data_IF_053579833533
#
_entry.id   IF_053579833533
#
_cell.length_a   1.000
_cell.length_b   1.000
_cell.length_c   1.000
_cell.angle_alpha   90.00
_cell.angle_beta   90.00
_cell.angle_gamma   90.00
#
_symmetry.space_group_name_H-M   'P 1'
#
loop_
_entity.id
_entity.type
_entity.pdbx_description
1 polymer ?
#
# COMPACT_ATOMS: atom_id res chain seq x y z
N UNK A 1 25.41 13.41 -14.08
CA UNK A 1 24.49 12.83 -13.83
C UNK A 1 23.72 14.00 -13.59
N UNK A 2 23.20 14.63 -15.02
CA UNK A 2 22.08 15.55 -14.76
C UNK A 2 20.37 15.60 -14.25
N UNK A 3 20.12 16.54 -13.95
CA UNK A 3 18.30 16.45 -13.17
C UNK A 3 17.79 15.87 -14.73
N UNK A 4 18.34 15.92 -15.77
CA UNK A 4 17.88 15.50 -17.27
C UNK A 4 17.58 13.87 -17.13
N UNK A 5 18.90 13.33 -16.44
CA UNK A 5 18.99 11.97 -16.42
C UNK A 5 18.14 10.83 -15.54
N UNK A 6 17.51 12.18 -14.67
CA UNK A 6 16.65 11.40 -13.41
C UNK A 6 14.76 11.82 -13.92
N UNK A 7 14.62 12.85 -14.79
CA UNK A 7 13.12 12.83 -15.46
C UNK A 7 13.10 11.86 -16.60
N UNK A 8 14.10 11.64 -17.22
CA UNK A 8 13.96 9.95 -18.59
C UNK A 8 13.78 9.10 -17.81
N UNK A 9 14.37 8.82 -16.33
CA UNK A 9 13.98 7.72 -15.76
C UNK A 9 13.11 7.43 -14.95
N UNK A 10 11.83 8.77 -14.57
CA UNK A 10 11.00 8.74 -14.10
C UNK A 10 9.86 8.97 -15.32
N UNK A 11 10.56 9.12 -16.87
CA UNK A 11 9.38 8.72 -17.44
C UNK A 11 9.39 7.23 -18.03
N UNK A 12 10.47 6.30 -17.40
CA UNK A 12 11.00 5.03 -17.92
C UNK A 12 9.72 3.97 -17.15
N UNK A 13 8.75 4.22 -16.34
CA UNK A 13 7.27 3.18 -15.95
C UNK A 13 6.17 3.70 -16.99
N UNK A 14 6.43 3.96 -18.96
CA UNK A 14 5.72 3.80 -19.06
C UNK A 14 5.58 1.99 -19.82
N UNK A 15 4.59 1.80 -19.46
CA UNK A 15 4.23 0.20 -20.32
C UNK A 15 4.75 0.52 -21.70
N UNK A 16 5.27 -0.86 -22.22
CA UNK A 16 6.05 -0.61 -23.63
C UNK A 16 4.97 -0.43 -24.43
N UNK A 17 3.92 -0.71 -24.43
CA UNK A 17 2.34 -0.18 -25.50
C UNK A 17 2.83 1.73 -25.27
N UNK A 18 2.68 1.73 -24.26
CA UNK A 18 2.49 3.37 -24.35
C UNK A 18 3.81 4.16 -24.52
N UNK A 19 4.68 3.47 -24.19
CA UNK A 19 6.24 4.27 -25.30
C UNK A 19 5.93 4.25 -26.63
N UNK A 20 5.53 2.87 -27.31
CA UNK A 20 4.92 2.40 -28.72
C UNK A 20 3.65 4.14 -29.23
N UNK A 21 2.73 3.47 -28.26
CA UNK A 21 1.95 4.55 -28.47
C UNK A 21 2.51 5.81 -28.93
N UNK A 22 3.23 6.52 -27.49
CA UNK A 22 3.24 8.16 -28.40
C UNK A 22 4.57 8.13 -28.84
N UNK A 23 5.48 7.25 -29.31
CA UNK A 23 6.49 7.38 -30.85
C UNK A 23 5.74 7.49 -31.67
N UNK A 24 4.41 6.83 -31.85
CA UNK A 24 3.32 6.84 -33.14
C UNK A 24 3.12 8.35 -33.66
N UNK A 25 3.02 8.92 -32.48
CA UNK A 25 2.12 10.42 -32.44
C UNK A 25 2.74 11.14 -33.10
N UNK A 26 2.53 12.29 -34.35
CA UNK A 26 2.71 12.45 -35.40
C UNK A 26 3.77 13.82 -34.19
N UNK A 27 2.89 14.49 -33.47
CA UNK A 27 2.93 15.78 -32.58
C UNK A 27 4.46 15.29 -31.31
N UNK A 28 4.21 13.65 -31.15
CA UNK A 28 5.85 13.83 -30.10
C UNK A 28 7.15 13.13 -31.28
N UNK A 29 6.60 12.31 -31.58
CA UNK A 29 7.69 12.32 -32.71
C UNK A 29 8.56 13.47 -33.58
N UNK A 30 7.76 14.45 -34.20
CA UNK A 30 7.90 15.88 -34.62
C UNK A 30 8.78 16.71 -32.90
N UNK A 31 8.24 16.57 -31.36
CA UNK A 31 8.77 17.13 -30.21
C UNK A 31 10.21 16.27 -30.32
N UNK A 32 10.93 14.73 -30.08
CA UNK A 32 11.44 14.16 -29.77
C UNK A 32 12.45 14.39 -30.69
N UNK A 33 12.17 14.06 -32.25
CA UNK A 33 13.40 14.29 -33.47
C UNK A 33 13.89 15.44 -33.75
N UNK A 34 13.01 16.56 -33.90
CA UNK A 34 12.87 17.67 -34.57
C UNK A 34 13.44 18.96 -32.89
N UNK A 35 12.40 19.12 -32.18
CA UNK A 35 12.28 20.03 -31.39
C UNK A 35 13.52 20.27 -30.54
N UNK A 36 13.41 18.55 -29.85
CA UNK A 36 14.74 18.58 -28.68
C UNK A 36 16.02 18.64 -29.17
N UNK A 37 16.57 18.17 -30.30
CA UNK A 37 17.54 18.31 -31.05
C UNK A 37 17.90 19.77 -31.87
N UNK A 38 17.34 20.79 -31.66
CA UNK A 38 17.41 21.71 -32.32
C UNK A 38 17.28 22.55 -31.66
N UNK A 39 16.65 22.27 -30.17
CA UNK A 39 16.89 23.37 -28.99
C UNK A 39 18.32 23.12 -28.43
N UNK A 40 19.05 21.79 -28.67
CA UNK A 40 20.54 21.38 -28.04
C UNK A 40 21.71 22.06 -28.28
N UNK A 41 21.07 21.68 -30.23
CA UNK A 41 22.27 22.65 -31.43
C UNK A 41 22.27 23.81 -30.85
N UNK A 42 20.88 24.57 -30.81
CA UNK A 42 20.63 26.06 -30.40
C UNK A 42 21.16 27.12 -29.11
N UNK A 43 21.74 25.62 -28.40
CA UNK A 43 22.21 25.66 -27.05
C UNK A 43 20.74 26.54 -26.07
N UNK A 44 19.86 25.75 -26.60
CA UNK A 44 18.54 26.42 -25.67
C UNK A 44 18.00 25.65 -24.86
N UNK A 45 17.17 25.97 -23.48
CA UNK A 45 16.80 24.93 -22.44
C UNK A 45 17.98 24.37 -21.55
N UNK A 46 19.13 24.15 -21.93
CA UNK A 46 19.70 23.89 -21.38
C UNK A 46 20.13 23.85 -20.00
N UNK A 47 19.69 25.17 -19.28
CA UNK A 47 19.95 25.43 -17.49
C UNK A 47 18.30 25.53 -17.59
N UNK A 48 17.55 24.91 -16.48
CA UNK A 48 16.51 24.64 -15.78
C UNK A 48 16.56 26.50 -15.09
N UNK A 49 15.40 27.10 -15.34
CA UNK A 49 15.58 28.26 -14.82
C UNK A 49 14.93 27.84 -13.21
N UNK A 50 14.07 27.28 -13.62
CA UNK A 50 13.57 27.12 -11.81
C UNK A 50 13.44 25.86 -11.10
N UNK A 51 13.89 25.36 -9.90
CA UNK A 51 13.70 24.22 -9.34
C UNK A 51 12.24 23.49 -8.44
N UNK A 52 12.02 22.76 -8.71
CA UNK A 52 10.65 22.31 -7.95
C UNK A 52 10.55 23.12 -6.93
N UNK A 53 11.58 23.03 -6.32
CA UNK A 53 11.46 23.68 -4.63
C UNK A 53 11.57 25.19 -5.08
N UNK A 54 11.97 25.60 -5.77
CA UNK A 54 11.40 27.00 -5.96
C UNK A 54 10.07 27.50 -6.17
N UNK A 55 9.56 26.83 -7.08
CA UNK A 55 8.13 26.71 -7.55
C UNK A 55 7.28 26.41 -6.78
N UNK A 56 7.68 25.26 -5.72
CA UNK A 56 7.21 25.06 -4.72
C UNK A 56 6.92 26.36 -3.27
N UNK A 57 7.87 27.00 -3.56
CA UNK A 57 7.98 28.00 -2.35
C UNK A 57 7.32 29.00 -2.94
N UNK A 58 7.08 29.26 -4.36
CA UNK A 58 6.89 30.68 -5.20
C UNK A 58 5.04 30.23 -4.75
N UNK A 59 4.46 29.24 -5.06
CA UNK A 59 3.00 28.86 -4.74
C UNK A 59 2.69 28.78 -3.16
N UNK A 60 3.45 28.48 -2.36
CA UNK A 60 3.17 28.34 -1.13
C UNK A 60 3.18 30.03 -0.55
N UNK A 61 3.90 30.74 -1.32
CA UNK A 61 4.08 32.52 -0.94
C UNK A 61 2.77 33.18 -1.97
N UNK A 62 1.91 32.91 -2.74
CA UNK A 62 1.54 33.40 -3.34
C UNK A 62 -0.04 33.04 -3.17
N UNK A 63 -0.74 31.25 -2.38
CA UNK A 63 -1.48 30.94 -2.37
C UNK A 63 -1.76 30.59 -1.12
N UNK A 64 -0.62 30.69 -0.01
CA UNK A 64 -0.87 30.76 1.40
C UNK A 64 -1.40 29.23 1.65
N UNK A 65 -0.83 28.12 1.50
CA UNK A 65 -1.08 26.87 1.22
C UNK A 65 -0.25 25.96 1.68
N UNK A 66 0.87 26.43 2.73
CA UNK A 66 1.81 25.59 3.54
C UNK A 66 1.42 24.83 4.08
N UNK A 67 0.73 25.17 4.71
CA UNK A 67 0.31 24.41 6.14
C UNK A 67 -0.99 23.54 5.73
N UNK A 68 -2.11 23.06 4.75
CA UNK A 68 -2.50 22.41 4.11
C UNK A 68 -2.00 21.28 3.10
N UNK A 69 -0.58 21.83 2.74
CA UNK A 69 0.04 20.83 2.10
C UNK A 69 1.06 20.00 2.35
N UNK A 70 1.15 20.57 3.98
CA UNK A 70 2.12 19.88 4.80
C UNK A 70 1.13 18.28 5.94
N UNK A 71 -0.04 19.45 5.80
CA UNK A 71 -1.07 17.97 6.30
C UNK A 71 -1.19 16.84 5.38
N UNK A 72 -1.49 17.54 4.43
CA UNK A 72 -1.88 16.09 3.11
C UNK A 72 -0.70 15.15 2.91
N UNK A 73 0.23 16.18 3.00
CA UNK A 73 1.84 15.25 2.86
C UNK A 73 1.61 14.25 4.25
N UNK A 74 1.57 14.87 4.95
CA UNK A 74 2.02 13.70 6.50
C UNK A 74 0.46 12.97 6.31
N UNK A 75 -0.61 13.30 6.01
CA UNK A 75 -1.82 11.76 6.34
C UNK A 75 -0.77 10.95 4.84
N UNK A 76 -0.85 11.52 3.70
CA UNK A 76 -0.18 10.56 2.87
C UNK A 76 0.73 9.80 3.19
N UNK A 77 1.78 10.31 4.09
CA UNK A 77 2.62 9.26 3.93
C UNK A 77 2.25 8.53 5.18
N UNK A 78 1.15 8.96 6.03
CA UNK A 78 0.97 7.93 6.89
C UNK A 78 0.37 6.68 6.50
N UNK A 79 -0.45 6.91 5.49
CA UNK A 79 -1.56 6.03 4.89
C UNK A 79 -0.71 4.91 4.25
N UNK A 80 0.48 5.73 3.29
CA UNK A 80 1.47 4.44 2.79
C UNK A 80 2.85 4.00 3.47
N UNK A 81 2.66 4.47 5.36
CA UNK A 81 3.51 3.55 6.11
C UNK A 81 2.12 2.62 6.14
N UNK A 82 1.06 2.33 6.39
CA UNK A 82 0.03 1.98 6.83
C UNK A 82 0.14 0.55 6.16
N UNK A 83 0.18 1.01 4.47
CA UNK A 83 0.18 -0.13 3.54
C UNK A 83 1.57 -0.40 3.62
N UNK A 84 2.52 0.03 3.67
CA UNK A 84 3.79 -0.86 3.63
C UNK A 84 3.90 -1.57 5.01
N UNK A 85 3.33 -1.45 5.88
CA UNK A 85 3.36 -2.18 7.22
C UNK A 85 2.16 -3.33 6.77
N UNK A 86 1.40 -3.04 6.01
CA UNK A 86 0.51 -4.22 6.27
C UNK A 86 1.32 -5.30 4.78
N UNK A 87 1.71 -4.76 3.93
CA UNK A 87 2.28 -5.23 2.62
C UNK A 87 3.25 -5.95 2.85
N UNK A 88 4.29 -5.30 3.78
CA UNK A 88 5.77 -6.02 3.84
C UNK A 88 5.81 -6.39 4.65
N UNK A 89 5.57 -5.64 6.27
CA UNK A 89 5.31 -6.24 7.81
C UNK A 89 4.58 -7.31 8.07
N UNK A 90 3.69 -6.99 8.38
CA UNK A 90 2.55 -8.22 8.53
C UNK A 90 2.43 -9.30 7.84
N UNK A 91 2.94 -9.29 6.89
CA UNK A 91 2.76 -10.64 5.37
C UNK A 91 3.55 -10.87 5.84
N UNK A 92 4.89 -10.62 4.90
CA UNK A 92 6.20 -10.91 5.22
C UNK A 92 6.70 -11.84 6.61
N UNK A 93 6.21 -11.54 8.13
CA UNK A 93 6.83 -11.94 9.64
C UNK A 93 5.89 -13.18 9.26
N UNK A 94 5.25 -13.68 8.55
CA UNK A 94 4.69 -14.80 8.15
C UNK A 94 4.88 -15.86 7.20
N UNK A 95 5.55 -16.94 7.44
CA UNK A 95 5.76 -17.45 6.34
C UNK A 95 5.08 -18.62 5.02
N UNK A 96 5.47 -18.38 4.16
CA UNK A 96 3.74 -19.09 3.48
C UNK A 96 3.75 -20.30 3.70
N UNK A 97 2.46 -20.73 3.10
CA UNK A 97 2.18 -21.79 3.60
C UNK A 97 2.64 -22.79 1.91
N UNK A 98 2.94 -24.26 2.71
CA UNK A 98 3.16 -25.15 1.70
C UNK A 98 1.52 -25.69 0.72
N UNK A 99 1.51 -25.18 -0.77
CA UNK A 99 0.62 -25.13 -1.51
C UNK A 99 -0.28 -26.40 -1.44
N UNK A 100 -0.03 -27.49 -1.25
CA UNK A 100 -0.37 -28.59 -0.86
C UNK A 100 -1.51 -28.65 0.21
N UNK A 101 -0.92 -27.62 1.72
CA UNK A 101 -1.46 -28.14 2.85
C UNK A 101 -2.46 -26.94 3.06
N UNK A 102 -4.17 -27.34 2.67
CA UNK A 102 -5.30 -26.56 3.05
C UNK A 102 -5.22 -26.24 4.23
N UNK A 103 -4.99 -26.81 5.22
CA UNK A 103 -5.16 -26.49 6.72
C UNK A 103 -3.85 -25.32 6.82
N UNK A 104 -3.05 -25.29 6.59
CA UNK A 104 -1.96 -24.31 6.79
C UNK A 104 -1.89 -23.08 5.73
N UNK A 105 -2.71 -22.99 5.01
CA UNK A 105 -2.79 -22.20 4.09
C UNK A 105 -4.42 -21.23 4.36
N UNK A 106 -5.40 -21.87 5.44
CA UNK A 106 -6.30 -21.45 5.92
C UNK A 106 -5.98 -20.67 7.50
N UNK A 107 -4.76 -21.92 7.89
CA UNK A 107 -4.53 -20.94 9.24
C UNK A 107 -3.71 -19.64 9.00
N UNK A 108 -2.53 -19.97 8.11
CA UNK A 108 -1.94 -18.29 7.29
C UNK A 108 -2.98 -17.30 6.92
N UNK A 109 -4.10 -17.52 6.33
CA UNK A 109 -4.90 -17.02 5.52
C UNK A 109 -5.67 -15.55 6.85
N UNK A 110 -6.35 -17.34 7.86
CA UNK A 110 -6.33 -16.54 9.25
C UNK A 110 -5.63 -15.58 10.07
N UNK A 111 -4.37 -16.26 10.50
CA UNK A 111 -3.67 -15.51 11.01
C UNK A 111 -2.91 -13.53 10.74
N UNK A 112 -2.99 -13.98 9.24
CA UNK A 112 -2.68 -12.53 8.44
C UNK A 112 -4.01 -11.67 8.92
N UNK A 113 -5.07 -11.90 8.50
CA UNK A 113 -5.72 -11.19 8.73
C UNK A 113 -6.68 -10.39 10.43
N UNK A 114 -6.76 -11.49 10.87
CA UNK A 114 -6.06 -11.04 12.63
C UNK A 114 -4.53 -10.62 12.97
N UNK A 115 -3.78 -10.37 12.18
CA UNK A 115 -2.78 -9.66 12.83
C UNK A 115 -2.60 -8.38 12.51
N UNK A 116 -3.23 -7.92 11.27
CA UNK A 116 -3.90 -7.30 10.60
C UNK A 116 -4.95 -6.30 11.33
N UNK A 117 -5.88 -6.84 11.77
CA UNK A 117 -6.95 -6.23 12.72
C UNK A 117 -6.65 -6.20 13.98
N UNK A 118 -5.97 -6.40 14.50
CA UNK A 118 -4.92 -6.37 15.91
C UNK A 118 -4.03 -5.11 15.76
N UNK A 119 -2.71 -4.99 14.69
CA UNK A 119 -2.37 -3.61 14.84
C UNK A 119 -2.74 -2.57 13.96
N UNK A 120 -3.68 -2.60 12.92
CA UNK A 120 -3.77 -1.30 12.35
C UNK A 120 -5.16 -0.84 12.19
N UNK A 121 -6.07 -1.90 13.15
CA UNK A 121 -7.85 -1.39 13.31
C UNK A 121 -7.94 -1.43 14.83
N UNK A 122 -6.65 -1.81 15.86
CA UNK A 122 -7.00 -1.91 17.00
C UNK A 122 -8.01 -3.12 17.74
N UNK A 123 -8.11 -4.04 17.06
CA UNK A 123 -9.28 -5.07 17.30
C UNK A 123 -8.79 -6.04 18.62
N UNK A 124 -9.24 -6.05 19.72
CA UNK A 124 -9.08 -7.02 20.87
C UNK A 124 -10.01 -8.42 20.62
N UNK A 125 -10.56 -8.74 19.48
CA UNK A 125 -11.04 -9.39 19.54
C UNK A 125 -10.60 -11.35 19.78
N UNK A 126 -8.83 -11.15 19.95
CA UNK A 126 -8.35 -12.31 19.48
C UNK A 126 -7.54 -11.82 20.74
N UNK A 127 -7.85 -11.62 21.91
CA UNK A 127 -7.59 -11.50 23.69
C UNK A 127 -6.15 -11.17 23.40
N UNK A 128 -5.71 -10.65 22.47
CA UNK A 128 -4.33 -10.06 22.59
C UNK A 128 -4.61 -8.69 22.21
N UNK A 129 -3.65 -7.35 22.87
CA UNK A 129 -3.44 -6.00 22.01
C UNK A 129 -2.02 -5.89 22.62
N UNK A 130 -1.34 -4.82 21.68
CA UNK A 130 -0.37 -4.86 22.47
C UNK A 130 0.01 -3.44 23.48
N UNK A 131 0.92 -3.95 24.62
CA UNK A 131 1.51 -3.37 25.66
C UNK A 131 1.57 -1.30 25.46
N UNK A 132 2.25 -1.05 24.19
CA UNK A 132 2.42 -0.12 24.20
C UNK A 132 2.12 0.22 22.76
N UNK A 133 2.35 1.58 22.69
CA UNK A 133 2.28 1.96 21.38
C UNK A 133 3.31 1.78 20.06
N UNK A 134 2.73 0.80 19.27
CA UNK A 134 3.08 0.13 17.78
C UNK A 134 3.76 1.73 16.93
N UNK A 135 3.66 2.84 17.49
CA UNK A 135 4.08 4.42 16.80
C UNK A 135 4.57 4.89 17.10
N UNK A 136 5.24 5.99 16.24
CA UNK A 136 5.96 7.01 16.63
C UNK A 136 5.30 7.87 17.53
N UNK A 137 6.14 9.05 17.65
CA UNK A 137 5.39 10.01 18.34
C UNK A 137 4.99 11.29 16.79
N UNK A 138 5.59 10.53 15.83
CA UNK A 138 4.36 11.47 14.44
C UNK A 138 3.25 10.73 13.94
N UNK A 139 3.31 9.43 14.52
CA UNK A 139 1.87 8.69 14.25
C UNK A 139 2.40 7.38 13.25
N UNK A 140 3.47 7.19 12.77
CA UNK A 140 3.87 6.16 11.97
C UNK A 140 4.12 4.92 12.80
N UNK A 141 3.69 3.55 12.30
CA UNK A 141 4.29 2.37 12.67
C UNK A 141 6.34 2.22 12.88
N UNK A 142 6.02 1.71 14.15
CA UNK A 142 7.57 1.54 14.12
C UNK A 142 7.78 0.06 14.09
N UNK A 143 8.66 -0.47 12.70
CA UNK A 143 9.09 -1.79 11.88
C UNK A 143 9.54 -2.54 12.99
N UNK A 144 10.08 -2.56 13.35
CA UNK A 144 10.62 -3.43 14.47
C UNK A 144 9.65 -3.71 16.10
N UNK A 145 8.92 -2.47 16.53
CA UNK A 145 8.12 -3.30 17.61
C UNK A 145 6.91 -4.09 16.93
N UNK A 146 6.34 -3.52 15.24
CA UNK A 146 4.93 -4.59 14.84
C UNK A 146 5.65 -6.02 14.94
N UNK A 147 7.10 -5.72 14.18
CA UNK A 147 7.50 -7.60 14.04
C UNK A 147 7.83 -8.32 15.30
N UNK A 148 8.53 -8.10 16.44
CA UNK A 148 8.30 -8.30 18.28
C UNK A 148 7.16 -8.48 18.25
N UNK A 149 6.25 -8.13 18.49
CA UNK A 149 4.70 -8.02 18.64
C UNK A 149 4.20 -9.39 17.41
N UNK A 150 4.35 -9.28 16.64
CA UNK A 150 4.19 -10.46 15.73
C UNK A 150 4.87 -11.75 16.22
N UNK A 151 6.05 -11.93 16.37
CA UNK A 151 7.12 -12.68 16.56
C UNK A 151 6.33 -13.27 18.28
N UNK A 152 5.68 -12.45 19.15
CA UNK A 152 5.58 -12.91 19.93
C UNK A 152 4.36 -13.29 20.87
N UNK A 153 3.12 -13.13 20.17
CA UNK A 153 1.81 -13.72 19.85
C UNK A 153 1.60 -13.86 19.15
N UNK A 154 1.91 -13.88 17.50
CA UNK A 154 1.67 -14.98 16.67
C UNK A 154 0.59 -16.38 16.61
N UNK A 155 1.28 -17.13 17.32
CA UNK A 155 0.34 -18.50 18.22
C UNK A 155 -0.59 -18.26 18.19
N UNK A 156 -0.57 -17.28 19.63
CA UNK A 156 -2.25 -17.02 20.35
C UNK A 156 -3.43 -16.69 19.67
N UNK A 157 -3.35 -15.61 18.88
CA UNK A 157 -3.18 -14.85 17.47
C UNK A 157 -4.03 -15.71 16.75
N UNK A 158 -3.10 -16.36 16.57
CA UNK A 158 -3.29 -17.57 15.06
C UNK A 158 -4.69 -18.30 15.96
N UNK A 159 -4.03 -18.74 16.88
CA UNK A 159 -5.32 -19.85 17.55
C UNK A 159 -6.67 -19.35 17.44
N UNK A 160 -6.63 -17.74 18.13
CA UNK A 160 -8.07 -17.73 18.59
C UNK A 160 -8.81 -17.42 16.97
N UNK A 161 -8.05 -17.02 16.27
CA UNK A 161 -8.43 -16.82 14.79
C UNK A 161 -8.87 -17.68 14.29
N UNK A 162 -8.72 -18.98 14.03
CA UNK A 162 -9.33 -20.34 13.51
C UNK A 162 -10.25 -20.50 14.31
N UNK A 163 -10.72 -20.23 15.75
CA UNK A 163 -12.01 -20.62 15.88
C UNK A 163 -12.91 -19.87 15.76
N UNK A 164 -12.59 -18.61 15.76
CA UNK A 164 -13.55 -17.33 15.15
C UNK A 164 -14.43 -18.09 14.01
N UNK A 165 -12.98 -17.94 13.10
CA UNK A 165 -13.35 -18.71 11.95
C UNK A 165 -14.08 -19.90 12.05
N UNK A 166 -13.71 -20.59 12.81
CA UNK A 166 -14.62 -22.46 12.98
C UNK A 166 -16.31 -21.76 13.22
N UNK A 167 -16.17 -21.34 14.28
CA UNK A 167 -17.98 -20.57 14.63
C UNK A 167 -18.27 -19.92 13.64
N UNK A 168 -17.69 -19.09 13.10
CA UNK A 168 -18.44 -18.62 12.05
C UNK A 168 -19.21 -19.17 10.47
N UNK A 169 -17.85 -20.24 10.73
CA UNK A 169 -18.35 -21.58 9.08
C UNK A 169 -19.57 -22.11 10.00
N UNK A 170 -19.70 -22.87 10.89
CA UNK A 170 -20.54 -23.53 11.61
C UNK A 170 -22.12 -23.02 11.76
N UNK A 171 -22.00 -21.16 12.08
CA UNK A 171 -23.24 -20.74 12.23
C UNK A 171 -23.73 -20.52 10.35
N UNK A 172 -22.94 -20.60 9.87
CA UNK A 172 -23.14 -20.54 7.96
C UNK A 172 -23.37 -21.87 7.76
N UNK A 173 -23.02 -22.70 7.99
CA UNK A 173 -23.68 -23.91 7.60
C UNK A 173 -25.21 -24.33 8.12
N UNK A 174 -25.21 -23.75 9.76
CA UNK A 174 -27.04 -23.54 10.24
C UNK A 174 -27.74 -22.62 9.94
N UNK A 175 -27.57 -21.57 9.61
CA UNK A 175 -27.91 -21.12 8.51
C UNK A 175 -28.62 -21.19 7.04
N UNK A 176 -27.59 -21.86 6.69
CA UNK A 176 -27.76 -22.37 4.88
C UNK A 176 -29.08 -23.66 4.88
N UNK A 177 -28.86 -24.75 6.14
CA UNK A 177 -29.48 -25.76 6.30
C UNK A 177 -30.87 -24.93 6.70
N UNK A 178 -31.13 -24.20 7.45
CA UNK A 178 -32.53 -23.39 7.91
C UNK A 178 -33.22 -22.85 6.71
N UNK A 179 -32.65 -22.00 5.69
CA UNK A 179 -33.15 -21.90 4.62
C UNK A 179 -33.22 -22.93 4.22
N UNK A 180 -32.92 -23.74 3.26
CA UNK A 180 -33.15 -24.92 2.80
C UNK A 180 -34.28 -25.83 3.28
N UNK A 181 -34.56 -25.56 4.38
CA UNK A 181 -35.50 -26.33 5.17
C UNK A 181 -37.02 -25.32 5.14
N UNK A 182 -37.22 -23.98 4.89
CA UNK A 182 -38.01 -23.21 4.38
C UNK A 182 -38.41 -23.54 3.33
N UNK A 183 -37.57 -23.49 2.09
CA UNK A 183 -37.93 -23.76 1.05
C UNK A 183 -38.09 -25.00 0.44
N UNK A 184 -37.59 -26.07 1.35
CA UNK A 184 -38.65 -27.31 1.14
C UNK A 184 -39.92 -27.51 1.32
N UNK A 185 -40.27 -26.63 2.40
CA UNK A 185 -41.52 -26.74 3.15
C UNK A 185 -42.59 -26.13 2.57
N UNK A 186 -42.33 -25.35 1.64
CA UNK A 186 -42.85 -24.23 0.67
C UNK A 186 -43.94 -24.33 -0.33
N UNK A 187 -42.47 -25.08 -1.19
CA UNK A 187 -42.12 -26.36 -2.71
C UNK A 187 -42.79 -27.39 -2.48
#
# INVERSE_FOLDING_TARGET
>A
MTTYDKLAQSLDVTEANDRKRMSQRPGFRKWVEDFKPRCRGEGRLLIQPTTREQVTQEAFDWFHVQGEYANRRQEFLLEKNKEMIWTQVIKGSIPEADPSNQRAILYRSCLVKALKRVILEGNDQYGVSPEGSLKDEDGFYVSEDVIEFITTHQDTIGRAAMDINQAAFEEHKKRKAAKEAVQNLEG
#
